data_IF_643839203995
#
_entry.id   IF_643839203995
#
_cell.length_a   1.000
_cell.length_b   1.000
_cell.length_c   1.000
_cell.angle_alpha   90.00
_cell.angle_beta   90.00
_cell.angle_gamma   90.00
#
_symmetry.space_group_name_H-M   'P 1'
#
loop_
_entity.id
_entity.type
_entity.pdbx_description
1 polymer ?
#
# COMPACT_ATOMS: atom_id res chain seq x y z
N UNK A 1 -0.90 10.79 -0.48
CA UNK A 1 -1.72 11.76 0.32
C UNK A 1 -1.63 13.55 -0.09
N UNK A 2 -0.40 13.59 -0.89
CA UNK A 2 -0.35 15.15 -1.69
C UNK A 2 0.16 15.95 -0.60
N UNK A 3 0.59 15.86 0.89
CA UNK A 3 0.91 16.54 1.84
C UNK A 3 2.73 17.10 1.66
N UNK A 4 3.40 16.12 0.90
CA UNK A 4 4.66 16.33 0.52
C UNK A 4 4.84 16.96 -0.71
N UNK A 5 3.94 17.77 -1.60
CA UNK A 5 4.24 18.58 -2.70
C UNK A 5 4.08 19.91 -2.17
N UNK A 6 5.21 20.25 -1.98
CA UNK A 6 4.94 21.60 -1.48
C UNK A 6 4.47 22.59 -2.16
N UNK A 7 3.86 21.87 -3.59
CA UNK A 7 2.66 23.11 -4.77
C UNK A 7 1.18 23.47 -3.65
N UNK A 8 0.90 22.58 -2.83
CA UNK A 8 -0.33 22.57 -2.03
C UNK A 8 -0.77 23.11 -0.91
N UNK A 9 -1.44 23.68 -0.85
CA UNK A 9 -1.83 24.41 0.58
C UNK A 9 -2.99 23.75 0.68
N UNK A 10 -3.47 22.91 1.88
CA UNK A 10 -4.30 22.15 2.37
C UNK A 10 -5.17 22.97 3.59
N UNK A 11 -6.53 22.91 3.64
CA UNK A 11 -6.88 23.73 4.78
C UNK A 11 -6.91 22.60 6.10
N UNK A 12 -6.97 21.49 6.13
CA UNK A 12 -6.34 20.62 7.24
C UNK A 12 -5.16 19.66 6.44
N UNK A 13 -4.23 19.24 7.28
CA UNK A 13 -3.58 17.85 7.38
C UNK A 13 -4.12 16.66 6.94
N UNK A 14 -3.78 15.72 5.80
CA UNK A 14 -4.28 14.46 5.28
C UNK A 14 -3.83 13.44 6.77
N UNK A 15 -2.67 13.36 6.85
CA UNK A 15 -1.93 11.89 7.42
C UNK A 15 -1.22 12.32 9.17
N UNK A 16 -2.22 13.67 9.53
CA UNK A 16 -1.78 13.92 11.15
C UNK A 16 -1.54 12.99 12.23
N UNK A 17 -2.52 11.54 12.14
CA UNK A 17 -2.12 10.69 13.06
C UNK A 17 -1.05 10.30 12.67
N UNK A 18 -0.86 9.56 11.75
CA UNK A 18 -0.02 8.66 11.29
C UNK A 18 1.46 9.20 11.27
N UNK A 19 1.51 10.76 11.18
CA UNK A 19 2.88 11.89 11.40
C UNK A 19 3.72 11.82 12.41
N UNK A 20 2.29 11.40 13.59
CA UNK A 20 2.31 12.13 14.60
C UNK A 20 3.20 10.93 15.74
N UNK A 21 3.19 9.57 15.02
CA UNK A 21 3.10 8.26 15.54
C UNK A 21 4.61 8.08 15.86
N UNK A 22 4.81 8.04 17.68
CA UNK A 22 5.97 7.02 17.91
C UNK A 22 5.65 5.95 18.08
N UNK A 23 7.61 5.28 17.65
CA UNK A 23 7.91 4.43 17.64
C UNK A 23 7.62 3.85 16.18
N UNK A 24 7.49 4.01 15.20
CA UNK A 24 6.80 3.98 13.22
C UNK A 24 7.68 4.89 13.03
N UNK A 25 8.19 3.90 11.33
CA UNK A 25 8.74 4.56 10.58
C UNK A 25 7.80 4.81 9.60
N UNK A 26 8.26 5.89 9.06
CA UNK A 26 7.07 6.62 7.64
C UNK A 26 8.32 6.85 7.15
N UNK A 27 7.70 6.59 5.21
CA UNK A 27 8.76 7.08 4.27
C UNK A 27 7.36 6.80 3.13
N UNK A 28 8.35 6.81 1.79
CA UNK A 28 7.64 7.00 0.58
C UNK A 28 8.28 5.67 -0.21
N UNK A 29 7.18 4.50 -0.85
CA UNK A 29 7.99 3.52 -1.45
C UNK A 29 7.53 3.72 -2.92
N UNK A 30 7.64 3.45 -3.86
CA UNK A 30 7.37 3.65 -5.26
C UNK A 30 6.60 2.47 -5.57
N UNK A 31 5.71 2.38 -6.29
CA UNK A 31 4.94 1.07 -6.94
C UNK A 31 4.85 1.43 -8.39
N UNK A 32 4.42 0.58 -9.10
CA UNK A 32 4.71 0.46 -10.14
C UNK A 32 2.87 0.90 -11.16
N UNK A 33 2.22 1.07 -10.59
CA UNK A 33 0.92 1.79 -11.25
C UNK A 33 0.81 2.96 -10.94
N UNK A 34 -0.58 3.57 -11.39
CA UNK A 34 -1.02 4.90 -11.42
C UNK A 34 -2.23 4.75 -11.46
N UNK A 35 -3.76 5.11 -10.79
CA UNK A 35 -4.78 5.36 -10.85
C UNK A 35 -5.45 4.60 -10.78
N UNK A 36 -4.60 3.51 -10.89
CA UNK A 36 -5.46 1.68 -10.43
C UNK A 36 -4.25 0.96 -10.37
N UNK A 37 -4.84 -0.69 -10.15
CA UNK A 37 -3.95 -1.61 -10.60
C UNK A 37 -3.62 -2.10 -9.21
N UNK A 38 -4.43 -1.99 -8.06
CA UNK A 38 -4.23 -2.66 -6.83
C UNK A 38 -3.56 -4.16 -7.16
N UNK A 39 -3.71 -4.62 -7.44
CA UNK A 39 -3.30 -6.22 -7.69
C UNK A 39 -1.68 -6.35 -7.62
N UNK A 40 -1.08 -5.17 -8.71
CA UNK A 40 -0.32 -5.01 -8.84
C UNK A 40 1.13 -5.01 -7.57
N UNK A 41 0.41 -3.86 -7.06
CA UNK A 41 1.08 -3.28 -5.92
C UNK A 41 1.25 -4.46 -4.99
N UNK A 42 -0.31 -4.96 -4.76
CA UNK A 42 0.09 -6.39 -3.77
C UNK A 42 0.68 -7.74 -4.17
N UNK A 43 0.97 -7.93 -5.25
CA UNK A 43 1.58 -8.88 -6.01
C UNK A 43 3.35 -8.40 -5.67
N UNK A 44 3.90 -6.80 -5.79
CA UNK A 44 5.13 -6.48 -5.29
C UNK A 44 5.36 -6.79 -3.65
N UNK A 45 4.37 -6.50 -2.85
CA UNK A 45 4.77 -6.28 -1.61
C UNK A 45 4.62 -7.43 -1.04
N UNK A 46 3.81 -8.92 -1.70
CA UNK A 46 3.65 -10.11 -0.79
C UNK A 46 4.37 -10.93 -1.64
N UNK A 47 5.25 -10.85 -3.09
CA UNK A 47 5.90 -11.69 -3.57
C UNK A 47 7.96 -11.44 -3.36
N UNK A 48 7.96 -9.55 -3.29
CA UNK A 48 9.23 -9.03 -3.72
C UNK A 48 9.43 -9.27 -5.11
N UNK A 49 8.84 -9.76 -6.27
CA UNK A 49 8.87 -9.54 -7.49
C UNK A 49 8.53 -7.86 -7.59
N UNK A 50 8.92 -7.70 -8.80
CA UNK A 50 8.38 -6.33 -9.36
C UNK A 50 7.97 -6.20 -10.89
N UNK A 51 7.08 -5.52 -10.90
CA UNK A 51 6.21 -5.49 -12.26
C UNK A 51 7.09 -4.39 -13.33
N UNK A 52 8.32 -4.32 -13.31
CA UNK A 52 8.87 -3.65 -14.24
C UNK A 52 9.86 -4.43 -15.09
N UNK A 53 9.82 -6.27 -14.65
CA UNK A 53 10.26 -7.35 -15.33
C UNK A 53 8.79 -7.84 -15.99
N UNK A 54 7.63 -7.26 -15.77
CA UNK A 54 6.58 -7.98 -16.52
C UNK A 54 6.38 -6.87 -17.79
N UNK A 55 5.72 -7.41 -18.90
CA UNK A 55 5.05 -6.89 -20.11
C UNK A 55 4.22 -5.46 -19.24
N UNK A 56 4.00 -4.44 -20.07
CA UNK A 56 2.99 -3.11 -20.08
C UNK A 56 1.86 -4.25 -19.54
N UNK A 57 0.77 -3.55 -18.76
CA UNK A 57 -0.70 -3.78 -18.60
C UNK A 57 -0.86 -5.45 -18.19
N UNK A 58 0.24 -6.07 -17.50
CA UNK A 58 0.20 -7.19 -16.97
C UNK A 58 -0.92 -7.07 -15.66
N UNK A 59 -1.79 -8.34 -15.53
CA UNK A 59 -2.53 -8.05 -14.03
C UNK A 59 -1.62 -9.80 -13.93
N UNK A 60 -0.57 -9.60 -12.66
CA UNK A 60 -0.31 -10.53 -11.68
C UNK A 60 -0.90 -11.76 -11.87
N UNK A 61 -2.39 -11.53 -10.96
CA UNK A 61 -3.04 -12.45 -10.19
C UNK A 61 -3.30 -13.24 -11.29
N UNK A 62 -3.78 -12.80 -12.49
CA UNK A 62 -4.58 -13.46 -13.48
C UNK A 62 -3.78 -14.07 -14.55
N UNK A 63 -2.07 -13.88 -14.52
CA UNK A 63 -1.45 -13.67 -15.54
C UNK A 63 -0.26 -14.87 -15.34
N UNK A 64 0.56 -15.05 -14.28
CA UNK A 64 1.48 -14.88 -13.28
C UNK A 64 1.94 -15.78 -11.76
N UNK A 65 0.51 -16.19 -11.32
CA UNK A 65 -0.19 -16.27 -9.88
C UNK A 65 -0.69 -17.40 -10.47
N UNK A 66 -0.23 -18.62 -11.31
CA UNK A 66 -0.86 -19.50 -11.65
C UNK A 66 -0.65 -21.01 -10.95
N UNK A 67 0.21 -21.02 -9.94
CA UNK A 67 0.22 -21.93 -9.41
C UNK A 67 1.01 -21.72 -7.89
N UNK A 68 1.23 -22.85 -7.28
CA UNK A 68 2.02 -22.43 -5.75
C UNK A 68 3.26 -20.84 -6.19
N UNK A 69 3.12 -20.34 -5.40
CA UNK A 69 4.02 -19.22 -5.57
C UNK A 69 4.53 -18.52 -4.52
N UNK A 70 5.88 -18.37 -4.21
CA UNK A 70 6.53 -18.37 -2.71
C UNK A 70 6.48 -16.37 -2.73
N UNK A 71 6.03 -15.92 -1.41
CA UNK A 71 5.31 -14.97 -1.07
C UNK A 71 5.69 -14.99 0.54
N UNK A 72 5.39 -13.86 1.41
CA UNK A 72 5.31 -13.65 2.33
C UNK A 72 4.27 -14.34 3.37
N UNK A 73 2.91 -14.71 2.76
CA UNK A 73 2.24 -15.69 3.65
C UNK A 73 2.57 -17.08 3.22
N UNK A 74 3.16 -17.79 2.21
CA UNK A 74 3.70 -18.79 2.10
C UNK A 74 5.21 -19.08 3.30
N UNK A 75 6.03 -17.63 3.94
CA UNK A 75 7.20 -18.21 4.34
C UNK A 75 7.09 -18.10 5.78
N UNK A 76 5.62 -17.02 6.08
CA UNK A 76 5.35 -17.18 7.34
C UNK A 76 4.26 -18.28 8.04
N UNK A 77 3.96 -18.69 6.94
CA UNK A 77 3.40 -20.01 7.33
C UNK A 77 4.30 -21.01 7.79
N UNK A 78 5.21 -21.38 7.00
CA UNK A 78 6.50 -22.28 7.31
C UNK A 78 7.23 -21.74 8.40
N UNK A 79 7.10 -20.58 9.30
CA UNK A 79 7.13 -20.49 11.11
C UNK A 79 6.09 -20.38 11.22
N UNK A 80 5.29 -20.92 11.53
CA UNK A 80 3.99 -21.32 12.07
C UNK A 80 2.54 -20.10 12.26
N UNK A 81 2.85 -19.44 11.55
CA UNK A 81 1.55 -18.49 11.74
C UNK A 81 0.37 -18.91 10.84
N UNK A 82 -1.12 -18.65 10.99
CA UNK A 82 -1.74 -18.91 10.69
C UNK A 82 -1.66 -17.15 9.40
N UNK A 83 -2.28 -17.87 8.32
CA UNK A 83 -2.10 -16.68 7.56
C UNK A 83 -3.60 -16.67 6.31
N UNK A 84 -3.97 -15.21 6.87
CA UNK A 84 -5.55 -14.60 6.52
C UNK A 84 -5.25 -13.55 5.54
N UNK A 85 -5.96 -13.50 4.59
CA UNK A 85 -6.44 -12.26 3.54
C UNK A 85 -7.18 -11.80 3.79
N UNK A 86 -7.66 -10.73 3.75
CA UNK A 86 -9.23 -9.72 4.10
C UNK A 86 -9.27 -8.72 2.65
N UNK A 87 -9.99 -8.27 2.06
CA UNK A 87 -10.87 -7.37 1.74
C UNK A 87 -12.30 -7.35 1.70
N UNK A 88 -12.78 -6.09 2.07
CA UNK A 88 -14.29 -5.76 2.00
C UNK A 88 -14.91 -5.07 0.83
N UNK A 89 -14.56 -6.11 -0.72
CA UNK A 89 -14.93 -5.94 -1.76
C UNK A 89 -15.37 -6.80 -2.43
N UNK A 90 -15.73 -6.87 -3.43
CA UNK A 90 -16.10 -8.28 -3.98
C UNK A 90 -14.76 -9.55 -4.30
N UNK A 91 -15.67 -10.83 -3.92
CA UNK A 91 -14.39 -12.07 -3.86
C UNK A 91 -13.72 -12.15 -4.58
N UNK A 92 -14.36 -12.18 -6.29
CA UNK A 92 -13.42 -12.03 -7.14
C UNK A 92 -12.61 -10.96 -8.03
N UNK A 93 -13.00 -10.11 -7.16
CA UNK A 93 -11.80 -9.03 -7.76
C UNK A 93 -10.84 -9.31 -8.04
N UNK A 94 -9.94 -8.89 -8.98
CA UNK A 94 -8.77 -9.13 -9.59
C UNK A 94 -8.60 -10.65 -9.55
N UNK A 95 -9.60 -11.61 -9.50
CA UNK A 95 -8.80 -13.33 -9.10
C UNK A 95 -8.59 -13.44 -7.73
N UNK A 96 -8.52 -12.80 -6.41
CA UNK A 96 -7.96 -13.04 -5.44
C UNK A 96 -8.06 -14.09 -4.55
N UNK A 97 -9.77 -14.55 -4.96
CA UNK A 97 -9.82 -15.86 -4.95
C UNK A 97 -9.18 -17.21 -5.72
N UNK A 98 -8.48 -17.20 -6.29
CA UNK A 98 -7.40 -18.22 -6.97
C UNK A 98 -6.11 -17.38 -6.53
N UNK A 99 -5.82 -16.24 -6.49
CA UNK A 99 -4.43 -15.68 -6.37
C UNK A 99 -4.16 -16.28 -4.70
N UNK A 100 -5.36 -15.91 -3.96
CA UNK A 100 -4.53 -15.90 -2.36
C UNK A 100 -3.90 -17.12 -1.74
N UNK A 101 -5.31 -18.46 -2.42
CA UNK A 101 -4.49 -19.43 -1.91
C UNK A 101 -3.15 -20.14 -2.60
N UNK A 102 -2.83 -19.49 -3.79
CA UNK A 102 -1.86 -20.06 -4.37
C UNK A 102 -1.00 -19.28 -4.13
N UNK A 103 -0.82 -18.00 -3.30
CA UNK A 103 0.57 -17.28 -2.65
C UNK A 103 0.72 -18.37 -1.12
N UNK A 104 -0.14 -19.08 -0.58
CA UNK A 104 0.16 -19.43 0.88
C UNK A 104 -1.26 -19.17 1.50
N UNK A 105 -2.37 -18.12 1.52
CA UNK A 105 -2.88 -17.69 2.64
C UNK A 105 -3.88 -18.86 2.72
N UNK A 106 -3.75 -19.36 4.17
CA UNK A 106 -4.83 -20.61 4.71
C UNK A 106 -6.40 -20.16 4.16
N UNK A 107 -7.26 -18.83 4.22
CA UNK A 107 -7.99 -18.52 4.21
C UNK A 107 -8.05 -16.85 3.68
N UNK A 108 -9.57 -17.14 2.98
CA UNK A 108 -9.32 -15.83 2.27
C UNK A 108 -11.01 -15.22 2.85
N UNK A 109 -11.29 -14.14 3.32
CA UNK A 109 -12.30 -13.26 3.54
C UNK A 109 -12.82 -12.12 3.00
N UNK A 110 -14.13 -11.80 2.39
CA UNK A 110 -14.15 -10.45 1.72
C UNK A 110 -15.64 -9.84 2.69
N UNK A 111 -16.10 -8.84 1.42
CA UNK A 111 -17.35 -8.36 2.45
C UNK A 111 -18.18 -8.93 3.07
N UNK A 112 -18.38 -9.94 2.45
CA UNK A 112 -19.78 -10.91 3.07
C UNK A 112 -19.59 -11.67 3.93
N UNK A 113 -18.18 -11.71 4.41
CA UNK A 113 -17.93 -12.50 5.59
C UNK A 113 -17.46 -11.70 6.68
N UNK A 114 -17.71 -10.81 6.60
CA UNK A 114 -17.54 -9.92 7.81
C UNK A 114 -18.52 -10.08 9.14
N UNK A 115 -17.63 -10.02 9.90
CA UNK A 115 -18.38 -10.40 11.57
C UNK A 115 -18.83 -8.99 12.61
N UNK A 116 -18.05 -7.86 11.76
CA UNK A 116 -18.63 -6.89 12.56
C UNK A 116 -19.84 -5.81 11.39
N UNK A 117 -20.05 -4.82 12.23
CA UNK A 117 -21.32 -4.05 11.33
C UNK A 117 -20.30 -2.79 10.63
N UNK A 118 -20.80 -3.52 9.29
CA UNK A 118 -20.48 -2.07 8.19
C UNK A 118 -21.14 -0.80 8.30
N UNK A 119 -20.14 -0.25 7.84
CA UNK A 119 -20.51 1.66 7.51
C UNK A 119 -19.73 1.48 6.40
N UNK A 120 -20.02 2.80 5.75
CA UNK A 120 -20.07 2.80 4.49
C UNK A 120 -19.51 4.44 4.21
N UNK A 121 -18.89 4.57 3.75
CA UNK A 121 -18.42 5.76 2.54
C UNK A 121 -18.29 5.75 1.08
N UNK A 122 -19.15 6.98 0.96
CA UNK A 122 -18.98 7.43 -0.41
C UNK A 122 -19.34 5.73 -1.32
N UNK A 123 -20.02 4.81 -0.94
CA UNK A 123 -20.83 3.66 -1.18
C UNK A 123 -20.12 2.38 -1.32
N UNK A 124 -18.80 2.29 -0.70
CA UNK A 124 -17.76 1.29 -0.09
C UNK A 124 -17.48 1.25 1.48
N UNK A 125 -17.25 0.27 1.91
CA UNK A 125 -17.06 0.08 3.06
C UNK A 125 -15.95 0.77 3.75
N UNK A 126 -16.11 1.48 5.60
CA UNK A 126 -15.60 2.10 5.60
C UNK A 126 -13.87 1.65 6.15
N UNK A 127 -12.68 2.46 6.48
CA UNK A 127 -11.54 1.86 6.78
C UNK A 127 -12.03 1.61 8.25
N UNK A 128 -12.87 2.15 9.41
CA UNK A 128 -13.29 1.80 10.77
C UNK A 128 -13.60 0.74 10.61
N UNK A 129 -14.93 0.10 9.83
CA UNK A 129 -14.94 -1.35 9.85
C UNK A 129 -14.02 -2.47 9.41
N UNK A 130 -13.37 -1.83 8.24
CA UNK A 130 -12.23 -2.40 7.84
C UNK A 130 -11.24 -2.94 9.25
N UNK A 131 -10.79 -2.30 9.72
CA UNK A 131 -9.32 -1.89 10.79
C UNK A 131 -10.70 -2.60 12.36
N UNK A 132 -11.82 -2.30 12.42
CA UNK A 132 -12.67 -3.26 13.56
C UNK A 132 -12.70 -4.93 13.50
N UNK A 133 -12.79 -5.23 11.77
CA UNK A 133 -12.72 -6.29 11.12
C UNK A 133 -11.41 -7.35 11.69
N UNK A 134 -10.25 -6.62 11.50
CA UNK A 134 -9.22 -7.03 11.88
C UNK A 134 -8.61 -6.87 13.38
N UNK A 135 -9.52 -6.40 14.01
CA UNK A 135 -9.39 -6.73 15.42
C UNK A 135 -10.20 -7.78 15.96
N UNK A 136 -11.48 -8.21 15.64
CA UNK A 136 -11.93 -9.47 15.48
C UNK A 136 -11.21 -10.43 15.07
N UNK A 137 -10.58 -10.31 14.07
CA UNK A 137 -9.75 -11.46 13.74
C UNK A 137 -8.77 -11.62 14.52
N UNK A 138 -8.39 -10.72 15.34
CA UNK A 138 -7.10 -11.38 15.91
C UNK A 138 -7.85 -11.47 17.01
N UNK A 139 -8.84 -11.21 17.97
CA UNK A 139 -9.63 -11.70 18.90
C UNK A 139 -10.34 -13.17 18.87
N UNK A 140 -10.24 -13.60 17.63
CA UNK A 140 -10.57 -15.08 17.54
C UNK A 140 -9.84 -15.70 16.60
N UNK A 141 -8.85 -15.68 16.79
CA UNK A 141 -7.22 -16.84 15.84
C UNK A 141 -7.54 -17.63 17.10
N UNK A 142 -7.09 -18.25 16.31
CA UNK A 142 -6.30 -20.02 17.31
C UNK A 142 -5.66 -19.23 18.11
N UNK A 143 -5.65 -19.65 19.60
CA UNK A 143 -4.66 -19.28 21.16
C UNK A 143 -3.26 -19.99 20.74
N UNK A 144 -2.26 -18.81 20.89
CA UNK A 144 -1.35 -19.13 21.00
C UNK A 144 -0.36 -19.29 19.58
N UNK A 145 -1.31 -19.52 18.42
CA UNK A 145 -0.47 -19.25 17.45
C UNK A 145 -0.50 -17.73 17.40
N UNK A 146 0.62 -17.23 16.12
CA UNK A 146 0.73 -16.45 15.20
C UNK A 146 -0.25 -16.00 14.25
N UNK A 147 -0.66 -14.57 13.75
CA UNK A 147 -1.52 -14.40 12.60
C UNK A 147 -0.78 -13.60 11.88
N UNK A 148 -0.32 -13.69 10.58
CA UNK A 148 -0.46 -12.96 9.51
C UNK A 148 -1.40 -12.53 9.18
N UNK A 149 -2.04 -11.28 8.89
CA UNK A 149 -3.14 -10.82 8.24
C UNK A 149 -2.75 -9.73 7.40
N UNK A 150 -3.04 -9.82 5.99
CA UNK A 150 -3.38 -9.25 4.99
C UNK A 150 -4.54 -8.88 4.25
N UNK A 151 -4.01 -7.41 4.80
CA UNK A 151 -5.78 -6.64 4.37
C UNK A 151 -5.59 -5.73 3.26
N UNK A 152 -6.91 -5.27 2.30
CA UNK A 152 -6.45 -4.68 1.18
C UNK A 152 -7.88 -3.82 1.49
N UNK A 153 -7.55 -2.30 1.89
CA UNK A 153 -9.41 -1.64 2.04
C UNK A 153 -9.78 -1.41 0.85
N UNK A 154 -10.91 -0.75 1.04
CA UNK A 154 -11.55 -0.19 -0.14
C UNK A 154 -12.15 1.17 -0.04
N UNK A 155 -12.39 1.70 0.78
CA UNK A 155 -13.14 2.98 1.28
C UNK A 155 -12.26 3.89 0.27
N UNK A 156 -11.23 4.27 0.38
CA UNK A 156 -10.32 4.97 -1.14
C UNK A 156 -10.12 4.64 -2.30
N UNK A 157 -11.14 3.61 -2.92
CA UNK A 157 -11.46 3.00 -4.03
C UNK A 157 -12.11 4.34 -5.33
N UNK A 158 -11.32 4.62 -6.27
CA UNK A 158 -11.82 5.77 -7.32
C UNK A 158 -13.02 5.47 -7.73
N UNK A 159 -13.60 6.93 -8.28
CA UNK A 159 -14.70 7.19 -8.81
C UNK A 159 -15.38 8.24 -7.71
N UNK A 160 -14.44 9.37 -7.36
CA UNK A 160 -14.80 10.70 -6.43
C UNK A 160 -15.52 11.37 -7.11
N UNK A 161 -16.91 11.14 -7.22
CA UNK A 161 -18.02 11.50 -7.91
C UNK A 161 -19.15 11.86 -7.10
N UNK A 162 -19.34 11.43 -5.95
CA UNK A 162 -20.15 11.84 -4.96
C UNK A 162 -21.02 13.36 -5.34
N UNK A 163 -21.91 13.97 -5.54
CA UNK A 163 -22.47 14.82 -5.73
C UNK A 163 -22.23 15.19 -4.47
N UNK A 164 -21.92 16.86 -3.98
CA UNK A 164 -22.60 17.39 -2.77
C UNK A 164 -21.38 16.69 -1.63
N UNK A 165 -20.29 16.35 -2.23
CA UNK A 165 -19.56 15.53 -0.72
C UNK A 165 -18.90 16.33 0.04
N UNK A 166 -19.44 16.42 1.29
CA UNK A 166 -18.72 16.90 2.57
C UNK A 166 -16.99 16.72 2.80
N UNK A 167 -16.85 17.73 1.74
CA UNK A 167 -15.48 17.69 1.67
C UNK A 167 -14.47 18.49 3.08
N UNK A 168 -13.94 17.67 3.99
CA UNK A 168 -13.65 18.72 5.32
C UNK A 168 -11.79 19.25 4.97
N UNK A 169 -11.21 18.10 4.07
CA UNK A 169 -10.43 18.91 3.26
C UNK A 169 -10.20 18.97 2.63
N UNK A 170 -9.41 20.32 1.59
CA UNK A 170 -9.79 21.03 0.84
C UNK A 170 -8.01 22.20 0.38
N UNK A 171 -8.53 22.34 -0.57
CA UNK A 171 -7.45 23.33 -1.14
C UNK A 171 -7.90 24.71 -0.57
N UNK A 172 -7.01 25.23 0.28
CA UNK A 172 -6.73 26.67 1.52
C UNK A 172 -7.45 28.06 0.36
N UNK A 173 -6.71 27.84 -0.52
CA UNK A 173 -6.90 28.86 -1.02
C UNK A 173 -8.01 28.74 -2.10
N UNK A 174 -8.36 27.92 -2.97
CA UNK A 174 -9.60 27.80 -3.94
C UNK A 174 -10.50 26.64 -3.49
N UNK A 175 -11.19 26.45 -2.46
CA UNK A 175 -11.82 25.82 -2.00
C UNK A 175 -13.35 24.82 -3.05
N UNK A 176 -13.41 23.50 -2.87
CA UNK A 176 -14.46 22.89 -4.21
C UNK A 176 -14.09 23.25 -5.54
N UNK A 177 -12.92 23.79 -5.94
CA UNK A 177 -12.62 24.01 -7.35
C UNK A 177 -12.61 22.53 -7.84
N UNK A 178 -11.61 21.78 -7.42
CA UNK A 178 -11.07 19.82 -7.26
C UNK A 178 -12.10 18.97 -6.63
N UNK A 179 -13.51 19.54 -6.60
CA UNK A 179 -13.93 18.37 -6.18
C UNK A 179 -13.65 16.46 -5.80
N UNK A 180 -13.42 16.04 -7.11
CA UNK A 180 -12.71 14.34 -6.86
C UNK A 180 -11.58 14.76 -6.31
N UNK A 181 -10.55 15.35 -6.07
CA UNK A 181 -9.96 15.20 -5.65
C UNK A 181 -9.59 15.92 -4.07
N UNK A 182 -10.34 16.80 -3.45
CA UNK A 182 -11.14 16.94 -2.12
C UNK A 182 -11.82 15.97 -1.56
N UNK A 183 -12.66 15.02 -2.62
CA UNK A 183 -13.64 13.96 -1.88
C UNK A 183 -12.19 12.94 -1.34
N UNK A 184 -11.25 12.44 -2.41
CA UNK A 184 -10.18 11.67 -2.24
C UNK A 184 -9.48 12.05 -0.93
N UNK A 185 -9.07 13.60 -0.35
CA UNK A 185 -8.11 13.83 0.76
C UNK A 185 -9.12 13.58 1.61
N UNK A 186 -10.11 13.98 1.89
CA UNK A 186 -11.12 14.14 2.79
C UNK A 186 -11.07 12.16 3.67
N UNK A 187 -11.31 11.16 2.01
CA UNK A 187 -11.44 10.10 2.59
C UNK A 187 -9.93 9.35 2.82
N UNK A 188 -9.20 9.80 2.16
CA UNK A 188 -7.62 9.69 3.06
C UNK A 188 -7.45 10.04 4.36
N UNK A 189 -8.01 10.98 4.71
CA UNK A 189 -7.93 11.86 6.22
C UNK A 189 -8.77 10.90 6.89
N UNK A 190 -9.99 10.20 6.66
CA UNK A 190 -10.75 9.31 7.40
C UNK A 190 -9.71 8.12 7.46
N UNK A 191 -9.09 7.21 6.72
CA UNK A 191 -8.56 6.65 6.86
C UNK A 191 -7.28 6.50 8.01
N UNK A 192 -6.43 8.04 8.11
CA UNK A 192 -5.59 8.44 9.43
C UNK A 192 -6.39 8.25 10.48
N UNK A 193 -7.91 8.62 10.71
CA UNK A 193 -8.26 8.70 11.66
C UNK A 193 -8.69 7.29 12.48
N UNK A 194 -9.50 6.53 11.80
CA UNK A 194 -9.43 4.93 11.38
C UNK A 194 -8.23 4.28 11.87
N UNK A 195 -7.45 4.38 11.38
CA UNK A 195 -5.86 4.13 11.39
C UNK A 195 -5.28 3.90 13.12
N UNK A 196 -6.00 5.18 13.87
CA UNK A 196 -6.02 5.30 15.24
C UNK A 196 -6.36 4.42 15.97
N UNK A 197 -7.52 3.20 15.55
CA UNK A 197 -8.21 2.42 15.98
C UNK A 197 -7.31 1.35 16.13
N UNK A 198 -6.48 1.07 15.66
CA UNK A 198 -5.73 -0.08 14.97
C UNK A 198 -4.77 -0.43 16.37
N UNK A 199 -3.60 0.65 16.16
CA UNK A 199 -2.82 2.02 17.08
C UNK A 199 -3.18 1.44 18.70
N UNK A 200 -4.19 2.23 19.01
CA UNK A 200 -4.69 2.24 20.48
C UNK A 200 -4.95 0.58 20.53
N UNK A 201 -6.07 -0.01 19.88
CA UNK A 201 -5.63 -0.97 20.23
C UNK A 201 -4.64 -1.91 20.71
N UNK A 202 -3.67 -2.29 19.24
CA UNK A 202 -2.56 -2.95 19.56
C UNK A 202 -1.57 -2.35 20.45
N UNK A 203 -1.62 -1.35 20.89
CA UNK A 203 -0.68 -0.21 21.97
C UNK A 203 -0.72 -1.10 23.58
N UNK A 204 -2.05 -2.23 23.72
CA UNK A 204 -2.84 -2.18 24.91
C UNK A 204 -2.40 -4.12 24.73
N UNK A 205 -2.08 -4.47 23.53
CA UNK A 205 -1.96 -6.13 23.63
C UNK A 205 -0.51 -6.56 24.06
N UNK A 206 -0.46 -7.61 24.82
CA UNK A 206 0.70 -8.19 25.31
C UNK A 206 1.51 -8.98 24.04
N UNK A 207 0.93 -9.22 23.03
CA UNK A 207 1.41 -10.36 21.76
C UNK A 207 2.24 -9.11 20.86
N UNK A 208 3.51 -9.27 20.56
CA UNK A 208 4.24 -8.32 19.93
C UNK A 208 3.01 -7.94 18.74
N UNK A 209 3.43 -7.08 17.85
CA UNK A 209 2.58 -6.88 16.72
C UNK A 209 3.21 -5.77 16.49
N UNK A 210 3.02 -5.87 14.63
CA UNK A 210 3.71 -5.30 13.73
C UNK A 210 2.48 -4.83 12.45
N UNK A 211 2.47 -3.71 12.33
CA UNK A 211 1.73 -2.99 11.05
C UNK A 211 2.53 -2.99 10.25
N UNK A 212 2.26 -2.61 9.05
CA UNK A 212 2.63 -2.17 7.82
C UNK A 212 1.59 -1.51 7.04
N UNK A 213 1.34 -0.55 6.77
CA UNK A 213 0.29 0.14 5.72
C UNK A 213 1.09 0.72 4.98
N UNK A 214 0.48 1.28 3.27
CA UNK A 214 0.96 1.86 2.58
C UNK A 214 0.05 2.22 1.60
N UNK A 215 0.04 3.41 0.83
CA UNK A 215 -0.91 3.37 -0.55
C UNK A 215 0.03 2.13 -1.17
N UNK A 216 -1.63 1.43 -2.58
CA UNK A 216 -1.12 0.72 -3.59
C UNK A 216 -0.83 1.85 -4.90
N UNK A 217 -1.30 2.66 -4.84
CA UNK A 217 -0.62 3.83 -6.24
C UNK A 217 -2.05 5.02 -5.76
N UNK A 218 -1.21 6.31 -6.43
CA UNK A 218 -1.80 7.52 -6.56
C UNK A 218 -3.10 7.59 -7.08
N UNK A 219 -4.36 8.47 -6.74
CA UNK A 219 -5.46 8.13 -6.93
C UNK A 219 -5.58 9.38 -8.62
N UNK A 220 -6.94 8.50 -9.21
CA UNK A 220 -7.42 9.39 -10.80
C UNK A 220 -7.92 10.65 -9.99
N UNK A 221 -7.13 11.49 -10.35
CA UNK A 221 -8.67 13.28 -10.17
C UNK A 221 -8.39 13.90 -10.98
N UNK A 222 -8.77 14.86 -10.49
CA UNK A 222 -9.10 15.84 -11.85
C UNK A 222 -7.41 16.29 -12.51
N UNK A 223 -7.20 16.12 -13.56
CA UNK A 223 -5.58 16.47 -14.30
C UNK A 223 -4.95 17.86 -13.62
N UNK A 224 -5.98 19.09 -13.28
CA UNK A 224 -5.73 20.53 -13.08
C UNK A 224 -5.22 19.94 -11.57
N UNK A 225 -5.61 19.27 -10.80
CA UNK A 225 -4.91 19.05 -9.58
C UNK A 225 -3.40 18.54 -9.37
N UNK A 226 -3.83 17.33 -10.08
CA UNK A 226 -2.40 16.85 -10.46
C UNK A 226 -1.42 18.16 -10.48
N UNK A 227 -1.56 18.73 -11.69
CA UNK A 227 -0.73 20.05 -12.60
C UNK A 227 -0.04 20.71 -11.40
N UNK A 228 -1.01 20.61 -10.73
CA UNK A 228 -1.04 22.06 -9.21
C UNK A 228 0.06 21.18 -8.46
N UNK A 229 -0.20 19.98 -8.03
CA UNK A 229 0.52 19.12 -6.92
C UNK A 229 2.31 19.22 -7.51
N UNK A 230 2.03 18.78 -8.72
CA UNK A 230 3.31 18.20 -9.25
C UNK A 230 4.32 19.51 -9.91
N UNK A 231 3.23 20.86 -9.98
CA UNK A 231 3.77 22.30 -10.28
C UNK A 231 4.22 22.43 -11.54
N UNK A 232 3.93 21.47 -12.50
CA UNK A 232 4.08 21.15 -13.95
C UNK A 232 2.76 20.64 -14.93
N UNK A 233 2.55 20.90 -15.92
CA UNK A 233 2.43 20.13 -16.72
C UNK A 233 2.60 18.63 -17.13
N UNK A 234 1.63 17.54 -17.18
CA UNK A 234 1.90 16.21 -17.45
C UNK A 234 3.28 16.45 -18.72
N UNK A 235 3.06 16.85 -19.66
CA UNK A 235 3.89 17.10 -20.93
C UNK A 235 5.40 18.16 -21.04
N UNK A 236 5.45 18.60 -19.75
CA UNK A 236 6.90 19.10 -19.13
C UNK A 236 7.40 18.96 -18.01
N UNK A 237 6.73 17.71 -17.57
CA UNK A 237 7.47 16.27 -16.68
C UNK A 237 8.81 16.41 -16.89
N UNK A 238 9.41 16.62 -15.75
CA UNK A 238 11.33 15.59 -15.74
C UNK A 238 10.91 14.21 -15.97
N UNK A 239 11.48 13.25 -15.69
CA UNK A 239 12.45 12.24 -15.80
C UNK A 239 11.36 12.12 -14.12
N UNK A 240 11.71 12.45 -12.71
CA UNK A 240 11.63 13.10 -11.54
C UNK A 240 10.71 13.26 -11.37
N UNK A 241 10.12 14.51 -11.92
CA UNK A 241 8.68 14.61 -11.60
C UNK A 241 7.81 13.18 -11.96
N UNK A 242 7.98 13.21 -13.18
CA UNK A 242 7.23 11.98 -14.04
C UNK A 242 7.14 10.65 -12.82
N UNK A 243 8.16 10.05 -12.34
CA UNK A 243 8.42 9.23 -11.28
C UNK A 243 7.68 9.29 -10.02
N UNK A 244 7.55 10.94 -9.40
CA UNK A 244 7.04 11.00 -8.42
C UNK A 244 5.34 10.92 -8.58
N UNK A 245 4.49 10.29 -9.44
CA UNK A 245 3.36 9.63 -10.14
C UNK A 245 3.45 8.58 -9.41
N UNK A 246 4.41 8.10 -9.06
CA UNK A 246 4.65 6.23 -8.65
C UNK A 246 4.60 6.45 -7.13
N UNK A 247 4.79 7.52 -6.13
CA UNK A 247 5.08 7.68 -5.05
C UNK A 247 4.33 7.92 -4.02
N UNK A 248 4.12 6.66 -3.26
CA UNK A 248 2.73 6.55 -2.45
C UNK A 248 3.45 6.66 -1.02
N UNK A 249 3.44 6.95 0.35
CA UNK A 249 3.17 6.91 1.99
C UNK A 249 3.60 5.19 1.97
N UNK A 250 4.21 5.04 3.33
CA UNK A 250 4.01 4.15 4.08
C UNK A 250 4.22 4.17 5.45
N UNK A 251 3.58 3.54 6.26
CA UNK A 251 4.26 3.60 7.39
C UNK A 251 4.18 1.84 7.97
N UNK A 252 5.23 2.11 8.79
CA UNK A 252 5.54 0.17 9.39
C UNK A 252 5.49 1.36 11.06
N UNK A 253 4.81 0.30 12.49
CA UNK A 253 4.30 0.73 13.77
C UNK A 253 4.38 -0.68 14.08
N UNK A 254 5.05 -0.74 15.49
CA UNK A 254 4.94 -1.69 16.53
C UNK A 254 4.91 -1.49 17.61
N UNK A 255 4.26 -1.49 18.83
CA UNK A 255 4.07 -2.16 20.05
C UNK A 255 5.45 -2.48 20.47
N UNK A 256 6.38 -2.70 19.90
CA UNK A 256 7.55 -3.22 20.32
C UNK A 256 8.63 -2.00 20.08
N UNK A 257 9.92 -2.32 20.38
CA UNK A 257 10.81 -1.31 19.60
C UNK A 257 11.47 -1.73 18.19
N UNK A 258 11.42 -0.78 17.79
CA UNK A 258 12.02 -1.14 16.31
C UNK A 258 13.04 -0.99 16.13
N UNK A 259 14.07 -1.74 15.49
CA UNK A 259 15.53 -1.95 15.39
C UNK A 259 15.76 -0.96 13.95
N UNK A 260 16.27 0.35 14.89
CA UNK A 260 17.17 1.72 14.11
C UNK A 260 16.30 2.49 13.36
N UNK A 261 16.58 3.34 12.26
CA UNK A 261 15.86 4.14 11.62
C UNK A 261 15.28 3.03 9.93
N UNK A 262 13.90 3.38 10.05
CA UNK A 262 13.63 2.97 8.58
C UNK A 262 14.44 3.40 7.07
N UNK A 263 13.74 3.09 6.27
CA UNK A 263 13.75 3.33 5.06
C UNK A 263 13.06 5.33 5.04
N UNK A 264 13.26 5.81 4.23
CA UNK A 264 12.51 7.29 3.92
C UNK A 264 12.11 6.78 2.61
N UNK A 265 12.82 6.05 1.66
CA UNK A 265 12.33 5.98 0.36
C UNK A 265 13.13 4.70 -0.16
N UNK A 266 12.08 3.47 -0.46
CA UNK A 266 12.17 2.34 -0.94
C UNK A 266 11.09 2.22 -2.14
N UNK A 267 10.87 0.82 -2.47
CA UNK A 267 9.90 0.34 -3.91
C UNK A 267 9.30 -0.82 -2.66
N UNK A 268 7.79 -0.97 -3.30
CA UNK A 268 6.98 -1.83 -2.60
C UNK A 268 7.35 -3.56 -2.69
N UNK A 269 8.27 -3.46 -3.34
CA UNK A 269 8.76 -5.11 -3.52
C UNK A 269 9.63 -5.47 -2.84
N UNK A 270 10.45 -3.87 -1.90
CA UNK A 270 11.50 -4.04 -1.10
C UNK A 270 10.74 -3.82 0.70
N UNK A 271 9.31 -3.43 0.70
CA UNK A 271 8.81 -3.37 2.09
C UNK A 271 8.46 -4.66 2.49
N UNK A 272 8.37 -5.76 2.06
CA UNK A 272 8.21 -6.92 2.65
C UNK A 272 9.32 -7.58 3.31
N UNK A 273 10.79 -7.23 3.05
CA UNK A 273 11.92 -7.61 3.32
C UNK A 273 12.02 -6.86 4.80
N UNK A 274 11.40 -5.72 4.90
CA UNK A 274 11.66 -4.95 6.39
C UNK A 274 10.56 -4.98 7.18
N UNK A 275 9.18 -5.83 6.48
CA UNK A 275 8.54 -6.49 7.47
C UNK A 275 9.08 -8.09 7.94
N UNK A 276 9.83 -8.59 7.30
CA UNK A 276 10.78 -9.92 8.15
C UNK A 276 11.68 -9.29 9.23
N UNK A 277 12.50 -8.78 8.76
CA UNK A 277 13.19 -8.33 9.65
C UNK A 277 12.84 -7.26 10.74
N UNK A 278 11.92 -6.78 10.95
CA UNK A 278 11.62 -5.89 12.06
C UNK A 278 10.75 -7.07 12.61
N UNK A 279 10.16 -7.86 12.28
CA UNK A 279 9.64 -9.40 12.56
C UNK A 279 10.50 -10.50 13.98
N UNK A 280 11.37 -9.77 13.30
CA UNK A 280 12.99 -10.91 13.63
C UNK A 280 12.70 -11.78 12.59
N UNK A 281 12.16 -12.04 11.73
CA UNK A 281 12.26 -13.81 10.81
C UNK A 281 12.88 -13.69 10.16
N UNK A 282 13.14 -15.06 10.02
CA UNK A 282 14.77 -15.11 8.58
C UNK A 282 14.49 -15.20 7.66
N UNK A 283 14.89 -14.95 6.33
CA UNK A 283 14.83 -14.45 5.34
C UNK A 283 14.54 -15.06 4.54
N UNK A 284 14.58 -15.53 2.78
CA UNK A 284 14.47 -16.30 1.81
C UNK A 284 16.01 -16.23 1.86
N UNK A 285 16.66 -17.22 0.67
CA UNK A 285 17.70 -16.78 0.10
C UNK A 285 17.52 -15.46 -1.24
N UNK A 286 16.20 -15.52 -1.90
CA UNK A 286 15.67 -14.49 -2.54
C UNK A 286 15.42 -13.29 -2.10
N UNK A 287 14.94 -13.57 -0.61
CA UNK A 287 14.73 -11.96 -0.01
C UNK A 287 16.18 -11.72 0.76
N UNK A 288 16.98 -12.47 0.54
CA UNK A 288 18.53 -11.98 1.24
C UNK A 288 19.26 -10.92 -0.11
N UNK A 289 18.83 -11.72 -1.00
CA UNK A 289 19.43 -11.02 -2.77
C UNK A 289 18.70 -9.47 -2.86
N UNK A 290 17.72 -9.67 -2.66
CA UNK A 290 16.87 -8.36 -2.35
C UNK A 290 17.39 -7.33 -1.61
N UNK A 291 17.04 -7.94 -0.32
CA UNK A 291 17.88 -7.05 0.48
C UNK A 291 19.69 -6.21 0.44
N UNK A 292 20.04 -6.93 0.01
CA UNK A 292 21.55 -6.64 -0.69
C UNK A 292 21.31 -5.99 -1.51
N UNK A 293 20.24 -5.95 -2.68
CA UNK A 293 20.17 -5.05 -3.73
C UNK A 293 19.89 -3.84 -4.01
N UNK A 294 18.69 -3.99 -2.54
CA UNK A 294 17.93 -2.35 -2.46
C UNK A 294 18.79 -1.07 -2.09
N UNK A 295 20.02 -1.12 -1.86
CA UNK A 295 21.03 0.35 -1.81
C UNK A 295 21.12 0.64 -3.02
N UNK A 296 21.60 0.17 -4.03
CA UNK A 296 21.90 -0.04 -5.37
C UNK A 296 20.97 0.39 -5.84
N UNK A 297 19.20 0.71 -5.78
CA UNK A 297 18.01 0.74 -6.48
C UNK A 297 17.61 1.69 -5.95
N UNK A 298 17.24 2.92 -6.29
CA UNK A 298 16.14 4.28 -5.61
C UNK A 298 14.48 3.57 -5.57
N UNK A 299 14.40 2.57 -6.90
CA UNK A 299 13.32 1.66 -7.08
C UNK A 299 13.14 1.05 -8.09
N UNK A 300 12.42 0.25 -7.84
CA UNK A 300 12.06 -0.26 -9.64
C UNK A 300 10.47 -0.39 -9.58
N UNK A 301 10.13 0.01 -10.99
CA UNK A 301 8.74 0.43 -11.31
C UNK A 301 8.76 0.03 -12.49
N UNK A 302 6.71 -0.42 -12.95
CA UNK A 302 7.17 -0.68 -13.97
C UNK A 302 7.11 0.02 -15.33
N UNK A 303 7.74 -0.65 -16.63
CA UNK A 303 7.07 0.47 -17.69
C UNK A 303 5.59 0.68 -18.18
N UNK A 304 4.99 1.93 -17.44
CA UNK A 304 4.20 2.44 -18.24
C UNK A 304 4.04 3.67 -18.16
N UNK A 305 5.03 4.62 -19.04
CA UNK A 305 4.72 5.76 -19.50
C UNK A 305 4.88 5.52 -21.00
N UNK A 306 3.94 6.10 -21.89
CA UNK A 306 4.06 6.72 -23.39
C UNK A 306 5.03 7.13 -23.58
N UNK A 307 6.46 6.19 -24.60
CA UNK A 307 7.38 6.82 -24.91
C UNK A 307 8.62 6.21 -24.74
N UNK A 308 8.97 5.77 -23.23
CA UNK A 308 10.39 5.51 -22.88
C UNK A 308 10.62 4.45 -23.76
N UNK A 309 11.36 4.53 -25.24
CA UNK A 309 12.56 3.79 -25.47
C UNK A 309 13.66 3.88 -24.38
N UNK A 310 14.36 2.39 -24.74
CA UNK A 310 15.52 2.65 -23.74
C UNK A 310 16.74 3.25 -24.27
N UNK A 311 17.07 4.32 -23.71
CA UNK A 311 18.45 4.83 -24.63
C UNK A 311 19.39 4.03 -24.72
N UNK A 312 19.84 3.45 -25.25
CA UNK A 312 20.71 2.01 -25.64
C UNK A 312 22.10 2.42 -24.93
N UNK A 313 22.90 1.81 -24.59
CA UNK A 313 24.44 1.95 -23.86
C UNK A 313 23.93 2.25 -22.04
N UNK A 314 23.51 0.69 -21.58
CA UNK A 314 24.66 0.73 -20.34
C UNK A 314 24.99 -1.05 -20.42
N UNK A 315 26.31 -1.04 -20.84
CA UNK A 315 26.93 -2.40 -20.64
C UNK A 315 27.28 -2.33 -19.47
N UNK A 316 27.01 -3.33 -18.92
CA UNK A 316 27.29 -4.49 -17.52
C UNK A 316 29.15 -4.81 -18.09
N UNK A 317 29.34 -3.81 -17.57
CA UNK A 317 31.30 -4.04 -17.61
C UNK A 317 31.33 -5.51 -16.37
N UNK A 318 31.46 -6.29 -16.77
CA UNK A 318 31.81 -7.88 -15.51
C UNK A 318 33.04 -7.31 -15.40
N UNK A 319 33.42 -7.65 -14.48
CA UNK A 319 34.71 -7.77 -13.88
C UNK A 319 35.17 -8.55 -13.92
N UNK A 320 36.41 -8.82 -14.29
CA UNK A 320 37.30 -9.98 -14.51
C UNK A 320 37.82 -10.79 -13.44
#
# INVERSE_FOLDING_TARGET
DFEDYGNLTLSASVTNYIRSLDNAVYGHAYTSVFGAGTSASEFEFLTGNSMAFLPSGSIPYQQYVLGPTASLASILKAEGYSTLAFHPGERASWQRDRAYPRLGFDSYKCGDDMDVPQTFEHGYVSDQSDFEQIIWELEHKEEGKPLFLFNVTIQNHGGYTVPDYPAQVQLADEPGKYPMAEQYLTLANKTDEAFQTLVDYFSQCDEPTIIVMFGDHQPSVEQGFLDLAYGVTQEQMTMEQYMGKYYVPFVIWANYPLPGTGPETTSLNFLGQYLLRYAGIAGTPYGDFLWQLRPHLRGLYGRGGPGLQPSGDQRFHRPD
#
